data_IF_123664255184
#
_entry.id   IF_123664255184
#
_cell.length_a   1.000
_cell.length_b   1.000
_cell.length_c   1.000
_cell.angle_alpha   90.00
_cell.angle_beta   90.00
_cell.angle_gamma   90.00
#
_symmetry.space_group_name_H-M   'P 1'
#
loop_
_entity.id
_entity.type
_entity.pdbx_description
1 polymer ?
#
# COMPACT_ATOMS: atom_id res chain seq x y z
N UNK A 1 5.56 -30.00 0.59
CA UNK A 1 4.71 -29.48 -0.72
C UNK A 1 5.82 -28.28 -1.43
N UNK A 2 6.16 -28.46 -2.45
CA UNK A 2 7.13 -27.15 -3.21
C UNK A 2 6.40 -26.23 -3.75
N UNK A 3 6.68 -24.98 -2.90
CA UNK A 3 6.35 -23.75 -3.76
C UNK A 3 6.65 -23.29 -5.25
N UNK A 4 5.68 -23.74 -5.92
CA UNK A 4 6.21 -23.66 -7.43
C UNK A 4 6.35 -22.41 -7.66
N UNK A 5 7.73 -21.59 -7.79
CA UNK A 5 7.35 -20.50 -7.97
C UNK A 5 7.07 -19.86 -9.35
N UNK A 6 6.00 -19.57 -9.38
CA UNK A 6 5.72 -19.09 -10.81
C UNK A 6 6.49 -17.92 -11.25
N UNK A 7 7.32 -18.54 -12.10
CA UNK A 7 8.28 -17.31 -13.26
C UNK A 7 7.22 -16.34 -13.41
N UNK A 8 7.38 -14.80 -13.00
CA UNK A 8 6.88 -13.56 -12.80
C UNK A 8 7.75 -13.19 -14.44
N UNK A 9 6.62 -13.29 -15.18
CA UNK A 9 6.45 -12.68 -17.08
C UNK A 9 7.13 -11.22 -16.80
N UNK A 10 7.38 -10.20 -17.58
CA UNK A 10 7.49 -9.04 -17.85
C UNK A 10 6.17 -8.41 -17.24
N UNK A 11 5.25 -9.16 -18.49
CA UNK A 11 3.63 -7.83 -18.51
C UNK A 11 2.86 -8.18 -16.82
N UNK A 12 3.47 -9.71 -16.55
CA UNK A 12 2.91 -9.55 -14.75
C UNK A 12 3.74 -8.80 -13.76
N UNK A 13 5.04 -8.66 -14.01
CA UNK A 13 5.19 -7.74 -13.14
C UNK A 13 4.70 -6.17 -13.51
N UNK A 14 4.75 -5.70 -14.63
CA UNK A 14 3.55 -4.65 -14.86
C UNK A 14 2.33 -4.15 -14.32
N UNK A 15 1.62 -5.32 -14.20
CA UNK A 15 0.38 -5.82 -13.72
C UNK A 15 0.45 -5.37 -12.33
N UNK A 16 1.33 -5.87 -11.61
CA UNK A 16 1.51 -6.10 -9.99
C UNK A 16 1.64 -4.70 -9.85
N UNK A 17 2.82 -3.63 -10.10
CA UNK A 17 3.15 -2.79 -10.16
C UNK A 17 1.23 -1.73 -10.31
N UNK A 18 1.06 -1.96 -10.89
CA UNK A 18 -0.22 -1.35 -11.82
C UNK A 18 -1.52 -1.32 -10.35
N UNK A 19 -1.75 -2.33 -9.78
CA UNK A 19 -2.43 -2.65 -8.72
C UNK A 19 -1.86 -2.34 -7.42
N UNK A 20 -0.87 -2.22 -7.04
CA UNK A 20 -0.31 -2.40 -5.83
C UNK A 20 -0.28 -0.49 -6.03
N UNK A 21 0.19 0.01 -6.77
CA UNK A 21 0.14 1.55 -7.19
C UNK A 21 -1.43 2.42 -7.12
N UNK A 22 -2.35 1.63 -7.18
CA UNK A 22 -3.77 2.04 -7.60
C UNK A 22 -4.16 1.25 -5.83
N UNK A 23 -3.82 0.49 -5.07
CA UNK A 23 -4.11 0.08 -3.54
C UNK A 23 -3.61 1.41 -3.15
N UNK A 24 -2.42 1.54 -3.01
CA UNK A 24 -1.92 3.13 -2.27
C UNK A 24 -2.55 4.19 -2.82
N UNK A 25 -2.70 4.48 -4.04
CA UNK A 25 -3.52 5.67 -3.62
C UNK A 25 -4.47 5.79 -3.35
N UNK A 26 -5.35 4.73 -3.10
CA UNK A 26 -6.66 4.84 -2.74
C UNK A 26 -6.67 4.77 -1.28
N UNK A 27 -5.72 4.14 -0.57
CA UNK A 27 -5.97 4.06 0.71
C UNK A 27 -5.17 5.73 1.13
N UNK A 28 -3.92 6.14 0.38
CA UNK A 28 -3.89 7.31 0.96
C UNK A 28 -5.17 8.60 0.98
N UNK A 29 -5.71 8.25 -0.31
CA UNK A 29 -6.98 9.21 -0.33
C UNK A 29 -8.04 9.09 0.98
N UNK A 30 -8.49 7.84 1.03
CA UNK A 30 -8.85 7.20 2.02
C UNK A 30 -8.46 8.28 3.82
N UNK A 31 -6.85 8.20 3.69
CA UNK A 31 -6.39 8.88 5.06
C UNK A 31 -6.74 10.71 4.58
N UNK A 32 -6.89 10.86 3.65
CA UNK A 32 -6.35 12.36 3.43
C UNK A 32 -8.50 12.86 3.90
N UNK A 33 -9.01 11.83 3.12
CA UNK A 33 -10.71 12.53 3.33
C UNK A 33 -11.53 12.08 4.57
N UNK A 34 -10.85 10.93 5.19
CA UNK A 34 -11.37 10.32 6.38
C UNK A 34 -12.81 9.56 6.02
N UNK A 35 -12.80 9.22 4.71
CA UNK A 35 -14.21 8.25 3.67
C UNK A 35 -14.08 7.10 3.34
N UNK A 36 -12.84 6.24 3.95
CA UNK A 36 -12.52 5.02 3.68
C UNK A 36 -13.67 4.09 3.85
N UNK A 37 -14.18 3.29 3.11
CA UNK A 37 -14.51 1.75 3.99
C UNK A 37 -13.30 0.53 3.91
N UNK A 38 -14.33 -0.54 4.04
CA UNK A 38 -12.89 -1.65 4.79
C UNK A 38 -12.34 -2.32 3.66
N UNK A 39 -12.96 -2.22 2.18
CA UNK A 39 -12.79 -2.71 1.14
C UNK A 39 -12.11 -2.37 -0.05
N UNK A 40 -11.56 -0.78 0.63
CA UNK A 40 -10.73 -0.10 -0.06
C UNK A 40 -9.05 -0.58 0.28
N UNK A 41 -9.13 -1.34 1.24
CA UNK A 41 -7.85 -2.48 1.69
C UNK A 41 -8.03 -3.15 0.79
N UNK A 42 -8.28 -3.71 0.03
CA UNK A 42 -8.03 -4.67 -0.90
C UNK A 42 -7.57 -4.49 -2.40
N UNK A 43 -7.31 -5.23 -2.65
CA UNK A 43 -6.04 -4.80 -4.08
C UNK A 43 -6.75 -5.75 -4.97
N UNK A 44 -6.72 -5.66 -6.31
CA UNK A 44 -6.89 -5.94 -7.70
C UNK A 44 -6.22 -7.25 -7.80
N UNK A 45 -6.65 -8.60 -8.15
CA UNK A 45 -6.33 -9.67 -8.53
C UNK A 45 -4.80 -9.20 -9.77
N UNK A 46 -3.71 -8.87 -10.22
CA UNK A 46 -3.42 -9.07 -11.09
C UNK A 46 -3.29 -10.51 -12.17
N UNK A 47 -3.51 -11.88 -11.64
CA UNK A 47 -3.56 -13.04 -12.28
C UNK A 47 -4.96 -13.35 -12.72
N UNK A 48 -5.44 -12.85 -12.02
CA UNK A 48 -7.52 -13.14 -12.52
C UNK A 48 -7.90 -12.18 -13.20
N UNK A 49 -7.76 -11.07 -12.31
CA UNK A 49 -8.31 -9.87 -12.95
C UNK A 49 -9.55 -9.38 -11.74
N UNK A 50 -9.62 -10.36 -10.70
CA UNK A 50 -10.64 -10.36 -9.68
C UNK A 50 -10.43 -8.74 -8.92
N UNK A 51 -11.51 -7.78 -9.02
CA UNK A 51 -11.62 -6.91 -8.47
C UNK A 51 -11.59 -6.73 -7.15
N UNK A 52 -11.18 -5.97 -6.20
CA UNK A 52 -10.64 -6.08 -4.23
C UNK A 52 -10.82 -7.19 -3.88
N UNK A 53 -9.78 -8.45 -4.60
CA UNK A 53 -9.92 -9.80 -4.53
C UNK A 53 -9.21 -10.46 -3.41
N UNK A 54 -7.84 -9.86 -3.60
CA UNK A 54 -6.94 -9.60 -3.11
C UNK A 54 -6.82 -9.25 -1.14
N UNK A 55 -6.74 -9.76 -0.47
CA UNK A 55 -6.88 -9.67 1.30
C UNK A 55 -6.09 -9.51 1.79
N UNK A 56 -5.47 -8.68 2.63
CA UNK A 56 -4.15 -9.00 3.41
C UNK A 56 -4.83 -10.02 4.83
N UNK A 57 -3.78 -11.58 5.15
CA UNK A 57 -4.55 -12.22 5.76
C UNK A 57 -2.88 -12.80 6.68
N UNK A 58 -3.01 -11.84 7.96
CA UNK A 58 -1.80 -11.73 8.83
C UNK A 58 -0.51 -12.51 8.41
N UNK A 59 0.03 -11.49 7.87
CA UNK A 59 1.19 -11.09 6.75
C UNK A 59 1.54 -11.65 5.78
N UNK A 60 0.45 -12.22 4.59
CA UNK A 60 0.50 -12.05 3.37
C UNK A 60 -1.07 -11.33 2.69
N UNK A 61 -0.21 -10.98 1.62
CA UNK A 61 -1.71 -11.29 0.61
C UNK A 61 -2.34 -12.12 -0.20
N UNK A 62 -3.65 -12.65 -0.55
CA UNK A 62 -3.96 -14.06 -1.31
C UNK A 62 -5.05 -13.46 -1.73
N UNK A 63 -5.61 -14.07 -3.32
CA UNK A 63 -6.79 -13.82 -3.62
C UNK A 63 -7.83 -14.37 -3.06
N UNK A 64 -8.82 -14.26 -2.89
CA UNK A 64 -10.24 -14.81 -2.15
C UNK A 64 -10.82 -15.90 -3.19
N UNK A 65 -10.76 -15.92 -4.03
CA UNK A 65 -10.31 -17.11 -5.24
C UNK A 65 -9.76 -18.24 -4.86
N UNK A 66 -10.48 -19.23 -4.34
CA UNK A 66 -9.49 -20.26 -4.12
C UNK A 66 -8.48 -21.04 -5.27
N UNK A 67 -9.04 -21.08 -6.40
CA UNK A 67 -8.69 -21.28 -7.64
C UNK A 67 -7.45 -20.43 -8.41
N UNK A 68 -7.34 -19.36 -8.09
CA UNK A 68 -6.39 -18.56 -8.81
C UNK A 68 -5.02 -18.39 -7.70
N UNK A 69 -5.40 -18.81 -6.28
CA UNK A 69 -4.05 -19.55 -5.76
C UNK A 69 -2.97 -18.24 -6.12
N UNK A 70 -2.89 -17.01 -5.95
CA UNK A 70 -2.28 -15.79 -6.29
C UNK A 70 -1.91 -15.34 -4.88
N UNK A 71 -0.03 -15.11 -5.31
CA UNK A 71 0.26 -14.68 -3.91
C UNK A 71 1.45 -13.90 -4.92
N UNK A 72 1.34 -12.47 -4.12
CA UNK A 72 2.56 -11.61 -4.48
C UNK A 72 4.19 -12.10 -4.32
N UNK A 73 4.93 -12.15 -5.55
CA UNK A 73 6.43 -12.72 -4.95
C UNK A 73 6.62 -11.84 -4.26
N UNK A 74 8.13 -12.29 -3.03
CA UNK A 74 8.50 -11.37 -1.62
C UNK A 74 8.99 -10.30 -2.36
N UNK A 75 9.72 -9.96 -3.70
CA UNK A 75 10.55 -8.79 -3.80
C UNK A 75 9.35 -7.59 -4.54
N UNK A 76 8.65 -8.01 -4.54
CA UNK A 76 6.90 -7.35 -5.12
C UNK A 76 5.62 -7.60 -3.93
N UNK A 77 5.84 -7.35 -2.80
CA UNK A 77 4.78 -7.69 -2.00
C UNK A 77 4.65 -6.07 -1.37
N UNK A 78 3.48 -6.01 -1.67
CA UNK A 78 2.93 -4.81 -1.25
C UNK A 78 2.99 -4.17 0.41
N UNK A 79 3.09 -2.83 0.65
CA UNK A 79 2.86 -3.32 2.03
C UNK A 79 1.57 -3.44 2.50
N UNK A 80 1.68 -3.90 4.02
CA UNK A 80 0.22 -3.95 4.91
C UNK A 80 -0.82 -2.78 4.70
N UNK A 81 -2.19 -2.90 5.25
CA UNK A 81 -2.69 -1.76 5.50
C UNK A 81 -2.30 -0.88 6.79
N UNK A 82 -1.70 -2.05 7.53
CA UNK A 82 -0.92 -1.01 8.86
C UNK A 82 0.41 -0.63 8.73
N UNK A 83 1.03 -1.31 8.36
CA UNK A 83 2.32 -0.61 7.74
C UNK A 83 2.35 0.66 6.80
N UNK A 84 1.01 0.95 5.60
CA UNK A 84 0.95 1.69 5.34
C UNK A 84 0.08 3.48 5.97
N UNK A 85 -0.53 2.72 6.87
CA UNK A 85 -1.45 3.80 7.53
C UNK A 85 -0.26 4.37 8.48
N UNK A 86 0.97 3.67 8.91
CA UNK A 86 2.06 3.71 9.88
C UNK A 86 2.95 5.39 9.16
N UNK A 87 3.44 4.85 7.93
CA UNK A 87 4.04 5.28 6.54
C UNK A 87 3.36 6.68 6.66
N UNK A 88 2.08 6.93 6.53
CA UNK A 88 0.94 8.31 6.29
C UNK A 88 1.50 8.96 7.42
N UNK A 89 1.18 8.31 8.71
CA UNK A 89 0.99 9.11 10.02
C UNK A 89 2.67 9.98 9.96
N UNK A 90 3.90 9.43 10.04
CA UNK A 90 4.79 9.57 10.10
C UNK A 90 4.91 10.46 8.95
N UNK A 91 4.64 10.15 7.21
CA UNK A 91 4.79 12.09 6.77
C UNK A 91 3.76 13.10 7.05
N UNK A 92 2.82 12.62 7.60
CA UNK A 92 2.00 13.84 8.28
C UNK A 92 2.48 14.24 9.57
N UNK A 93 3.37 13.96 10.10
CA UNK A 93 4.17 14.24 11.08
C UNK A 93 5.07 15.09 10.49
N UNK A 94 5.91 14.37 9.95
CA UNK A 94 7.44 15.42 8.85
C UNK A 94 6.76 16.70 8.63
N UNK A 95 5.55 16.23 7.28
CA UNK A 95 5.11 17.80 7.27
C UNK A 95 4.49 18.79 8.38
N UNK A 96 3.87 18.51 9.41
CA UNK A 96 3.83 19.10 10.78
C UNK A 96 4.73 19.98 11.19
N UNK A 97 6.62 18.94 11.26
CA UNK A 97 7.61 19.60 12.15
C UNK A 97 7.76 20.23 10.95
N UNK A 98 8.15 20.02 9.83
CA UNK A 98 8.40 21.53 8.93
C UNK A 98 7.76 22.70 8.89
N UNK A 99 6.31 23.13 8.68
CA UNK A 99 5.64 23.58 9.21
C UNK A 99 5.94 24.39 10.22
N UNK A 100 6.16 23.68 11.46
CA UNK A 100 5.88 24.55 12.92
C UNK A 100 7.53 25.07 12.61
N UNK A 101 8.72 24.44 12.15
CA UNK A 101 10.11 24.49 12.24
C UNK A 101 9.69 26.02 11.04
N UNK A 102 9.29 26.06 9.96
CA UNK A 102 9.28 27.36 9.37
C UNK A 102 8.52 28.72 10.00
N UNK A 103 7.47 28.19 10.60
CA UNK A 103 7.02 29.32 11.51
C UNK A 103 7.74 29.90 12.86
N UNK A 104 8.73 29.38 13.64
CA UNK A 104 9.13 29.55 14.53
C UNK A 104 10.28 30.41 13.80
N UNK A 105 10.80 29.76 13.42
CA UNK A 105 12.46 30.95 12.31
C UNK A 105 11.60 32.24 11.59
N UNK A 106 10.50 32.60 11.51
CA UNK A 106 9.91 33.55 10.99
C UNK A 106 9.37 34.61 12.03
N UNK A 107 9.36 33.77 13.51
CA UNK A 107 9.46 34.84 14.83
C UNK A 107 10.91 35.10 15.00
N UNK A 108 11.79 34.63 14.33
CA UNK A 108 13.60 35.12 14.59
C UNK A 108 14.23 34.23 15.59
N UNK A 109 13.49 33.01 15.69
CA UNK A 109 14.15 31.77 16.68
C UNK A 109 14.81 30.82 15.91
N UNK A 110 15.91 30.95 16.40
CA UNK A 110 16.68 29.71 15.89
C UNK A 110 16.81 28.93 16.60
N UNK A 111 16.90 27.34 15.73
CA UNK A 111 16.55 26.14 16.31
C UNK A 111 17.47 25.25 15.96
N UNK A 112 18.93 25.71 15.29
CA UNK A 112 19.80 24.86 15.30
C UNK A 112 20.57 25.22 16.49
#
# INVERSE_FOLDING_TARGET
MGMVVENVTADMEEKIKQVITEYIKRVLKNCETLQGCTSDYNIDCPKCGGHRSLTWNKNYWACGWLKCGFHFPENLMPPSPEELEEIYKAKQRERRVRKVTEFIRELGIDLD
#
